data_IF_470327017096
#
_entry.id   IF_470327017096
#
_cell.length_a   1.000
_cell.length_b   1.000
_cell.length_c   1.000
_cell.angle_alpha   90.00
_cell.angle_beta   90.00
_cell.angle_gamma   90.00
#
_symmetry.space_group_name_H-M   'P 1'
#
loop_
_entity.id
_entity.type
_entity.pdbx_description
1 polymer ?
#
# COMPACT_ATOMS: atom_id res chain seq x y z
N UNK A 1 11.00 1.45 -23.13
CA UNK A 1 11.65 2.38 -22.81
C UNK A 1 12.30 2.92 -24.51
N UNK A 2 11.98 3.53 -25.56
CA UNK A 2 12.44 4.70 -26.01
C UNK A 2 13.74 4.71 -26.13
N UNK A 3 14.98 4.18 -26.03
CA UNK A 3 16.07 4.33 -25.70
C UNK A 3 16.88 3.52 -27.06
N UNK A 4 17.02 2.83 -27.79
CA UNK A 4 17.21 2.26 -28.89
C UNK A 4 16.09 2.83 -30.33
N UNK A 5 17.28 3.33 -31.74
CA UNK A 5 16.35 2.97 -32.74
C UNK A 5 16.71 2.07 -33.68
N UNK A 6 16.45 1.31 -34.36
CA UNK A 6 16.98 0.46 -35.35
C UNK A 6 17.76 1.23 -36.49
N UNK A 7 19.05 0.66 -36.82
CA UNK A 7 19.63 0.82 -38.05
C UNK A 7 19.76 -0.17 -39.07
N UNK A 8 19.99 0.38 -40.22
CA UNK A 8 19.64 -0.03 -41.51
C UNK A 8 19.81 -1.46 -41.65
N UNK A 9 20.85 -1.96 -40.94
CA UNK A 9 21.04 -2.76 -40.58
C UNK A 9 20.31 -4.09 -40.15
N UNK A 10 19.35 -3.79 -39.75
CA UNK A 10 18.29 -4.77 -38.49
C UNK A 10 19.12 -4.84 -37.02
N UNK A 11 20.26 -4.07 -36.47
CA UNK A 11 21.27 -3.91 -35.41
C UNK A 11 20.31 -2.98 -34.53
N UNK A 12 20.24 -2.60 -33.31
CA UNK A 12 19.38 -1.43 -32.21
C UNK A 12 20.68 -0.57 -31.75
N UNK A 13 20.86 0.64 -32.06
CA UNK A 13 21.54 1.44 -30.72
C UNK A 13 20.71 2.82 -29.99
N UNK A 14 21.32 3.07 -29.28
CA UNK A 14 21.46 4.14 -28.43
C UNK A 14 20.86 5.10 -29.03
N UNK A 15 18.92 5.59 -28.76
CA UNK A 15 18.86 7.03 -29.21
C UNK A 15 19.14 8.03 -28.89
N UNK A 16 20.41 8.15 -28.03
CA UNK A 16 21.14 9.55 -27.46
C UNK A 16 20.53 10.75 -28.19
N UNK A 17 19.89 10.72 -29.11
CA UNK A 17 19.97 12.21 -29.94
C UNK A 17 18.28 12.25 -29.72
N UNK A 18 17.36 11.57 -28.87
CA UNK A 18 16.19 11.83 -29.16
C UNK A 18 15.78 12.79 -27.99
N UNK A 19 14.58 13.46 -28.19
CA UNK A 19 14.60 14.27 -26.70
C UNK A 19 13.80 14.02 -25.55
N UNK A 20 13.17 13.03 -25.89
CA UNK A 20 13.12 11.96 -24.25
C UNK A 20 13.80 11.17 -23.56
N UNK A 21 15.31 10.94 -24.68
CA UNK A 21 16.48 10.06 -23.93
C UNK A 21 16.97 10.83 -22.95
N UNK A 22 17.45 12.40 -23.10
CA UNK A 22 17.74 13.41 -21.58
C UNK A 22 16.53 12.95 -20.00
N UNK A 23 15.39 13.03 -20.51
CA UNK A 23 14.18 12.71 -19.28
C UNK A 23 14.39 11.27 -18.66
N UNK A 24 13.77 10.50 -19.66
CA UNK A 24 13.80 8.93 -19.19
C UNK A 24 15.04 8.44 -18.55
N UNK A 25 16.38 8.78 -18.72
CA UNK A 25 17.37 8.03 -18.67
C UNK A 25 18.32 8.89 -17.84
N UNK A 26 18.40 10.77 -17.71
CA UNK A 26 19.05 10.96 -16.77
C UNK A 26 18.58 11.75 -16.21
N UNK A 27 17.84 12.31 -16.55
CA UNK A 27 17.02 13.81 -15.08
C UNK A 27 16.15 13.97 -15.90
N UNK A 28 14.66 13.51 -15.03
CA UNK A 28 13.31 14.18 -15.40
C UNK A 28 12.92 15.06 -15.20
N UNK A 29 13.25 15.55 -13.59
CA UNK A 29 13.16 16.72 -13.49
C UNK A 29 15.04 17.55 -12.78
N UNK A 30 14.92 18.67 -12.06
CA UNK A 30 16.37 19.32 -12.17
C UNK A 30 16.27 18.71 -10.30
N UNK A 31 15.31 18.39 -9.68
CA UNK A 31 15.64 17.89 -8.26
C UNK A 31 15.82 16.43 -8.05
N UNK A 32 15.58 15.17 -9.33
CA UNK A 32 15.38 13.69 -9.63
C UNK A 32 16.58 13.57 -10.30
N UNK A 33 17.26 12.62 -9.95
CA UNK A 33 17.83 11.32 -11.18
C UNK A 33 16.64 10.38 -11.68
N UNK A 34 17.47 9.79 -13.00
CA UNK A 34 16.27 9.22 -13.75
C UNK A 34 16.00 7.81 -12.78
N UNK A 35 16.88 7.13 -11.78
CA UNK A 35 17.34 6.30 -11.09
C UNK A 35 15.77 6.56 -10.18
N UNK A 36 16.01 7.83 -9.03
CA UNK A 36 15.12 8.07 -8.05
C UNK A 36 13.72 8.48 -8.78
N UNK A 37 13.57 8.99 -9.45
CA UNK A 37 12.06 8.94 -10.36
C UNK A 37 11.79 7.57 -10.65
N UNK A 38 12.44 6.28 -11.09
CA UNK A 38 12.05 5.14 -11.64
C UNK A 38 11.76 4.33 -9.96
N UNK A 39 12.72 4.56 -9.13
CA UNK A 39 12.11 4.13 -7.75
C UNK A 39 10.67 4.32 -7.05
N UNK A 40 10.41 5.59 -7.45
CA UNK A 40 9.31 6.43 -7.07
C UNK A 40 7.97 6.01 -7.41
N UNK A 41 8.34 6.08 -8.80
CA UNK A 41 7.09 5.84 -9.46
C UNK A 41 6.60 4.02 -9.65
N UNK A 42 7.72 3.64 -9.11
CA UNK A 42 7.86 1.99 -9.20
C UNK A 42 6.96 1.75 -7.67
N UNK A 43 7.33 2.29 -6.80
CA UNK A 43 6.99 2.43 -5.18
C UNK A 43 5.15 2.97 -5.37
N UNK A 44 4.72 3.76 -5.96
CA UNK A 44 3.66 4.24 -6.23
C UNK A 44 2.67 3.08 -6.75
N UNK A 45 3.13 2.31 -7.98
CA UNK A 45 2.59 1.48 -8.61
C UNK A 45 2.68 0.29 -7.14
N UNK A 46 3.22 -0.15 -6.75
CA UNK A 46 3.88 -1.30 -5.66
C UNK A 46 2.13 -0.83 -5.05
N UNK A 47 2.35 0.30 -4.01
CA UNK A 47 1.27 0.68 -2.89
C UNK A 47 -0.06 1.15 -3.80
N UNK A 48 0.12 1.95 -4.77
CA UNK A 48 -1.89 2.76 -5.24
C UNK A 48 -2.03 1.54 -6.44
N UNK A 49 -1.09 0.97 -6.76
CA UNK A 49 -1.69 0.23 -8.26
C UNK A 49 -1.81 1.38 -9.62
N UNK A 50 -0.98 2.31 -9.12
CA UNK A 50 -1.07 3.60 -9.72
C UNK A 50 0.03 4.69 -9.96
N UNK A 51 0.74 5.05 -10.41
CA UNK A 51 1.62 5.78 -10.53
C UNK A 51 1.59 6.91 -11.46
N UNK A 52 1.90 8.83 -11.10
CA UNK A 52 1.34 9.59 -12.12
C UNK A 52 2.71 10.71 -11.99
N UNK A 53 2.96 10.90 -12.88
CA UNK A 53 4.02 12.13 -12.83
C UNK A 53 2.88 13.19 -14.19
N UNK A 54 3.30 14.88 -14.03
CA UNK A 54 2.77 15.61 -14.38
C UNK A 54 3.84 15.84 -15.63
N UNK A 55 3.98 15.85 -16.72
CA UNK A 55 4.25 16.25 -18.02
C UNK A 55 4.54 18.10 -18.49
N UNK A 56 5.43 18.58 -18.32
CA UNK A 56 6.48 19.78 -18.75
C UNK A 56 6.38 19.50 -20.44
N UNK A 57 5.42 20.48 -20.92
CA UNK A 57 6.19 20.78 -22.42
C UNK A 57 7.10 21.54 -22.27
N UNK A 58 8.14 21.84 -23.14
CA UNK A 58 8.75 23.26 -23.74
C UNK A 58 7.64 24.17 -25.04
N UNK A 59 8.33 25.07 -25.51
CA UNK A 59 7.48 25.73 -26.64
C UNK A 59 7.04 25.29 -27.15
N UNK A 60 8.67 24.36 -28.26
CA UNK A 60 7.63 23.25 -29.19
C UNK A 60 7.20 22.43 -28.77
N UNK A 61 6.31 21.89 -28.05
CA UNK A 61 5.58 21.05 -27.25
C UNK A 61 6.50 19.54 -27.42
N UNK A 62 7.67 19.50 -27.17
CA UNK A 62 8.34 18.47 -26.44
C UNK A 62 8.51 18.08 -24.98
N UNK A 63 8.58 17.48 -24.51
CA UNK A 63 8.42 17.03 -23.35
C UNK A 63 9.74 17.11 -22.83
N UNK A 64 9.75 18.23 -21.70
CA UNK A 64 10.74 18.91 -20.89
C UNK A 64 11.38 18.58 -19.92
N UNK A 65 9.86 18.21 -19.04
CA UNK A 65 10.19 17.71 -17.44
C UNK A 65 8.82 16.70 -17.22
N UNK A 66 9.36 15.75 -16.13
CA UNK A 66 8.62 14.63 -15.73
C UNK A 66 8.51 14.86 -14.23
N UNK A 67 7.31 15.34 -13.31
CA UNK A 67 7.22 15.64 -12.09
C UNK A 67 6.44 14.82 -11.57
N UNK A 68 6.78 13.73 -10.40
CA UNK A 68 5.74 12.76 -10.04
C UNK A 68 4.76 13.54 -9.25
N UNK A 69 3.43 13.07 -9.29
CA UNK A 69 2.41 13.54 -8.20
C UNK A 69 1.52 12.23 -7.35
N UNK A 70 1.79 12.56 -6.36
CA UNK A 70 0.72 11.47 -5.80
C UNK A 70 -0.38 11.13 -5.59
N UNK A 71 -0.24 9.40 -5.60
CA UNK A 71 -1.61 9.08 -6.35
C UNK A 71 -2.86 9.11 -5.20
N UNK A 72 -2.45 9.01 -4.00
CA UNK A 72 -3.22 9.50 -2.92
C UNK A 72 -4.31 10.44 -3.21
N UNK A 73 -3.75 11.58 -4.12
CA UNK A 73 -4.53 12.95 -4.56
C UNK A 73 -4.89 13.01 -5.90
N UNK A 74 -4.46 11.70 -6.26
CA UNK A 74 -5.13 12.04 -8.05
C UNK A 74 -6.40 11.50 -8.31
N UNK A 75 -7.41 12.17 -8.61
CA UNK A 75 -8.49 11.94 -9.43
C UNK A 75 -9.12 10.92 -10.68
N UNK A 76 -9.02 10.08 -10.93
CA UNK A 76 -9.46 9.55 -12.40
C UNK A 76 -10.86 9.27 -12.98
N UNK A 77 -11.58 10.02 -14.03
CA UNK A 77 -12.60 9.72 -14.18
C UNK A 77 -12.93 9.75 -15.73
N UNK A 78 -13.71 8.78 -16.25
CA UNK A 78 -14.20 9.14 -17.89
C UNK A 78 -15.61 9.87 -17.63
N UNK A 79 -15.23 10.86 -18.52
CA UNK A 79 -16.27 11.81 -18.95
C UNK A 79 -16.07 12.45 -20.32
N UNK A 80 -17.51 11.66 -21.22
CA UNK A 80 -18.18 12.26 -22.37
C UNK A 80 -16.81 11.39 -22.97
N UNK A 81 -16.13 10.06 -22.70
CA UNK A 81 -15.58 9.45 -23.79
C UNK A 81 -14.10 9.84 -23.28
N UNK A 82 -13.61 10.55 -22.48
CA UNK A 82 -12.52 11.07 -22.39
C UNK A 82 -11.78 10.64 -21.12
N UNK A 83 -10.56 10.37 -20.59
CA UNK A 83 -9.89 10.70 -19.25
C UNK A 83 -9.27 11.59 -18.89
N UNK A 84 -10.18 12.16 -18.07
CA UNK A 84 -9.83 13.36 -16.29
C UNK A 84 -8.72 12.87 -15.82
N UNK A 85 -8.37 13.76 -15.67
CA UNK A 85 -7.35 13.72 -14.07
C UNK A 85 -7.88 15.24 -13.37
N UNK A 86 -7.84 14.79 -12.17
CA UNK A 86 -7.99 16.07 -11.26
C UNK A 86 -7.08 15.69 -9.95
N UNK A 87 -6.02 16.77 -9.99
CA UNK A 87 -5.01 16.47 -8.75
C UNK A 87 -5.56 17.45 -7.14
N UNK A 88 -5.66 16.69 -6.25
CA UNK A 88 -5.37 17.81 -5.19
C UNK A 88 -4.01 18.05 -4.40
N UNK A 89 -4.21 19.52 -5.16
CA UNK A 89 -3.04 20.44 -4.25
C UNK A 89 -2.98 20.16 -2.68
N UNK A 90 -1.36 20.49 -2.25
CA UNK A 90 -1.72 21.01 -0.73
C UNK A 90 -2.62 21.99 -0.28
N UNK A 91 -2.44 22.56 -0.55
CA UNK A 91 -3.64 24.45 0.26
C UNK A 91 -4.88 23.65 -0.67
N UNK A 92 -5.58 22.65 -0.85
CA UNK A 92 -6.42 21.49 -0.58
C UNK A 92 -7.43 22.29 -2.42
N UNK A 93 -7.00 23.10 -3.14
CA UNK A 93 -6.90 23.34 -4.85
C UNK A 93 -7.15 22.36 -5.47
N UNK A 94 -7.99 22.09 -6.33
CA UNK A 94 -8.50 21.21 -6.95
C UNK A 94 -7.53 21.67 -8.59
N UNK A 95 -6.81 20.96 -9.16
CA UNK A 95 -6.50 21.39 -10.17
C UNK A 95 -6.80 19.95 -11.44
N UNK A 96 -7.78 20.23 -12.51
CA UNK A 96 -7.33 19.51 -13.33
C UNK A 96 -6.56 19.45 -14.49
N UNK A 97 -6.20 18.25 -14.89
CA UNK A 97 -5.33 18.02 -15.99
C UNK A 97 -5.92 17.16 -17.13
N UNK A 98 -5.30 17.51 -18.36
CA UNK A 98 -5.55 17.15 -19.44
C UNK A 98 -4.63 15.83 -20.04
N UNK A 99 -5.78 14.70 -20.33
CA UNK A 99 -4.89 13.30 -20.69
C UNK A 99 -3.73 13.29 -21.04
N UNK A 100 -3.14 14.51 -21.84
CA UNK A 100 -1.75 14.50 -22.38
C UNK A 100 -1.11 15.28 -21.66
N UNK A 101 -1.16 15.73 -20.54
CA UNK A 101 -0.38 16.07 -19.47
C UNK A 101 -0.15 15.26 -18.23
N UNK A 102 -0.54 13.78 -18.44
CA UNK A 102 -0.54 12.99 -17.34
C UNK A 102 0.58 11.73 -17.89
N UNK A 103 1.72 11.43 -17.61
CA UNK A 103 2.09 9.82 -17.68
C UNK A 103 1.47 9.13 -16.70
N UNK A 104 0.45 8.31 -16.84
CA UNK A 104 0.03 7.54 -15.97
C UNK A 104 0.72 6.52 -15.90
N UNK A 105 1.30 5.51 -15.47
CA UNK A 105 1.84 4.20 -15.35
C UNK A 105 0.98 2.78 -13.90
N UNK A 106 0.10 2.42 -14.46
CA UNK A 106 -0.55 1.50 -14.29
C UNK A 106 -0.27 0.23 -13.81
N UNK A 107 -0.66 -0.59 -12.77
CA UNK A 107 -0.43 -1.52 -12.39
C UNK A 107 -1.50 -2.79 -13.06
N UNK A 108 -1.71 -3.74 -12.36
CA UNK A 108 -2.88 -4.62 -12.54
C UNK A 108 -4.21 -4.15 -13.50
N UNK A 109 -4.44 -3.71 -14.37
CA UNK A 109 -5.82 -3.15 -14.77
C UNK A 109 -7.03 -4.03 -15.21
N UNK A 110 -8.13 -3.95 -14.47
CA UNK A 110 -9.57 -4.27 -14.46
C UNK A 110 -10.44 -3.64 -15.44
N UNK A 111 -10.41 -2.27 -15.18
CA UNK A 111 -11.45 -1.68 -15.98
C UNK A 111 -11.14 -0.89 -16.98
N UNK A 112 -9.59 -0.87 -17.21
CA UNK A 112 -9.17 -0.23 -18.35
C UNK A 112 -8.93 1.19 -17.80
N UNK A 113 -9.25 1.97 -16.68
CA UNK A 113 -9.19 2.88 -16.33
C UNK A 113 -7.75 3.12 -15.31
N UNK A 114 -7.81 2.52 -14.12
CA UNK A 114 -6.51 2.60 -12.94
C UNK A 114 -6.85 1.21 -12.88
N UNK A 115 -5.20 1.02 -12.38
CA UNK A 115 -4.46 -0.01 -11.73
C UNK A 115 -5.16 -0.64 -10.21
N UNK A 116 -5.07 -1.29 -10.00
CA UNK A 116 -5.49 -2.43 -8.80
C UNK A 116 -3.97 -1.94 -7.83
N UNK A 117 -4.65 -1.70 -6.67
CA UNK A 117 -3.43 -1.74 -5.41
C UNK A 117 -2.86 -2.90 -5.47
N UNK A 118 -1.73 -3.76 -5.64
CA UNK A 118 -1.95 -5.06 -4.79
C UNK A 118 -1.96 -5.00 -3.39
N UNK A 119 -1.74 -3.88 -2.71
CA UNK A 119 -1.93 -4.08 -1.03
C UNK A 119 -3.51 -3.97 -0.81
N UNK A 120 -4.22 -3.60 -1.35
CA UNK A 120 -5.82 -3.66 -1.44
C UNK A 120 -6.33 -5.17 -1.64
N UNK A 121 -5.75 -5.76 -2.90
CA UNK A 121 -5.82 -6.80 -3.17
C UNK A 121 -5.28 -8.27 -1.70
N UNK A 122 -4.34 -7.86 -1.53
CA UNK A 122 -3.57 -8.86 -0.32
C UNK A 122 -4.05 -8.46 0.82
N UNK A 123 -4.84 -7.58 1.09
CA UNK A 123 -5.65 -6.66 2.25
C UNK A 123 -5.96 -7.64 3.62
N UNK A 124 -6.46 -8.68 3.06
CA UNK A 124 -6.32 -9.75 4.23
C UNK A 124 -5.42 -10.88 4.88
N UNK A 125 -4.79 -11.10 3.78
CA UNK A 125 -3.31 -11.79 4.36
C UNK A 125 -2.32 -10.73 4.96
N UNK A 126 -2.39 -9.37 5.01
CA UNK A 126 -1.62 -8.85 5.42
C UNK A 126 -2.00 -8.45 6.73
N UNK A 127 -3.27 -8.27 6.81
CA UNK A 127 -4.43 -7.85 8.31
C UNK A 127 -4.07 -8.87 9.26
N UNK A 128 -3.91 -10.28 8.39
CA UNK A 128 -3.60 -11.67 9.32
C UNK A 128 -2.15 -11.63 9.92
N UNK A 129 -1.00 -11.32 8.75
CA UNK A 129 0.00 -11.40 9.33
C UNK A 129 0.30 -10.44 10.05
N UNK A 130 -0.48 -9.23 10.44
CA UNK A 130 0.09 -7.84 11.22
C UNK A 130 -0.48 -8.42 13.02
N UNK A 131 -1.75 -9.21 12.62
CA UNK A 131 -2.21 -9.63 13.92
C UNK A 131 -1.45 -10.99 14.32
N UNK A 132 -0.97 -11.49 13.75
CA UNK A 132 -0.22 -12.66 14.33
C UNK A 132 1.15 -12.02 14.52
N UNK A 133 2.06 -11.37 13.87
CA UNK A 133 2.93 -10.56 15.10
C UNK A 133 2.77 -9.61 16.42
N UNK A 134 1.73 -9.33 16.08
CA UNK A 134 1.22 -8.79 17.12
C UNK A 134 0.65 -9.40 18.38
N UNK A 135 0.28 -10.41 18.28
CA UNK A 135 -0.16 -11.89 19.01
C UNK A 135 0.87 -12.28 19.54
N UNK A 136 2.08 -12.48 18.91
CA UNK A 136 3.55 -13.02 19.00
C UNK A 136 4.53 -12.31 19.98
N UNK A 137 4.53 -11.29 19.57
CA UNK A 137 4.84 -10.25 20.09
C UNK A 137 4.43 -9.72 21.42
N UNK A 138 3.03 -10.14 21.81
CA UNK A 138 2.43 -10.16 23.42
C UNK A 138 2.72 -11.39 23.78
N UNK A 139 2.97 -12.25 23.58
CA UNK A 139 2.77 -13.34 24.01
C UNK A 139 4.12 -13.96 24.19
N UNK A 140 5.50 -13.13 23.71
CA UNK A 140 6.38 -13.71 24.35
C UNK A 140 7.27 -12.43 25.18
N UNK A 141 6.81 -11.23 25.12
CA UNK A 141 6.87 -10.20 25.86
C UNK A 141 6.07 -10.24 27.17
N UNK A 142 5.03 -11.49 27.36
CA UNK A 142 4.55 -11.93 28.63
C UNK A 142 4.94 -13.06 29.24
N UNK A 143 6.43 -13.37 28.82
CA UNK A 143 6.91 -15.04 29.16
C UNK A 143 6.69 -16.30 28.63
N UNK A 144 6.23 -15.98 27.54
CA UNK A 144 5.79 -17.18 26.50
C UNK A 144 4.72 -18.25 27.58
N UNK A 145 4.14 -17.93 28.70
CA UNK A 145 3.74 -18.56 29.97
C UNK A 145 2.35 -19.49 28.74
N UNK A 146 1.91 -20.32 29.14
CA UNK A 146 0.93 -20.92 28.38
C UNK A 146 -0.34 -20.66 29.78
N UNK A 147 -1.56 -20.17 29.49
CA UNK A 147 -2.30 -20.30 29.73
C UNK A 147 -2.67 -21.30 31.13
N UNK A 148 -2.80 -20.98 32.23
CA UNK A 148 -2.92 -22.06 33.31
C UNK A 148 -3.80 -22.91 33.29
N UNK A 149 -4.27 -24.06 33.63
CA UNK A 149 -5.34 -25.07 33.87
C UNK A 149 -5.46 -24.37 35.22
N UNK A 150 -6.73 -24.18 35.15
CA UNK A 150 -7.53 -24.68 36.79
C UNK A 150 -8.36 -25.87 37.02
N UNK A 151 -8.05 -26.52 38.04
CA UNK A 151 -8.55 -27.93 38.69
C UNK A 151 -9.19 -27.51 39.92
N UNK A 152 -10.54 -27.97 39.63
CA UNK A 152 -11.42 -28.22 41.10
C UNK A 152 -11.55 -29.28 41.30
N UNK A 153 -10.85 -30.00 42.48
CA UNK A 153 -10.99 -31.38 43.41
C UNK A 153 -12.65 -31.94 43.84
N UNK A 154 -13.70 -30.86 43.34
CA UNK A 154 -14.85 -31.36 43.72
C UNK A 154 -15.68 -30.71 42.31
N UNK A 155 -17.52 -31.24 42.49
CA UNK A 155 -18.38 -30.68 41.50
C UNK A 155 -18.66 -29.37 41.63
N UNK A 156 -18.62 -28.15 40.98
CA UNK A 156 -19.12 -26.87 41.50
C UNK A 156 -20.62 -27.21 41.30
N UNK A 157 -21.36 -25.93 41.89
CA UNK A 157 -22.50 -25.67 42.29
C UNK A 157 -23.16 -25.15 40.61
N UNK A 158 -24.19 -25.16 39.89
CA UNK A 158 -24.45 -24.74 38.85
C UNK A 158 -24.28 -23.20 39.25
N UNK A 159 -24.72 -22.14 40.32
CA UNK A 159 -24.06 -20.80 40.27
C UNK A 159 -23.03 -20.85 40.70
N UNK A 160 -21.76 -21.37 40.67
CA UNK A 160 -20.51 -21.51 40.68
C UNK A 160 -19.62 -21.68 39.43
N UNK A 161 -20.66 -22.33 38.77
CA UNK A 161 -20.20 -23.06 37.43
C UNK A 161 -20.51 -21.77 36.29
N UNK A 162 -21.75 -21.65 36.36
CA UNK A 162 -22.22 -19.78 35.81
C UNK A 162 -21.15 -18.53 36.12
N UNK A 163 -20.88 -18.36 37.32
CA UNK A 163 -19.87 -17.41 37.37
C UNK A 163 -18.79 -17.52 36.49
N UNK A 164 -18.33 -18.76 37.26
CA UNK A 164 -16.97 -19.22 36.76
C UNK A 164 -17.11 -19.02 34.98
N UNK A 165 -18.09 -19.25 34.29
CA UNK A 165 -18.22 -18.87 33.13
C UNK A 165 -18.70 -17.76 32.09
N UNK A 166 -18.88 -16.71 33.03
CA UNK A 166 -19.44 -15.33 32.80
C UNK A 166 -18.02 -14.48 32.87
N UNK A 167 -17.38 -14.96 34.04
CA UNK A 167 -15.69 -14.19 34.46
C UNK A 167 -14.60 -14.75 33.13
N UNK A 168 -14.56 -15.72 32.95
CA UNK A 168 -13.90 -16.65 31.84
C UNK A 168 -14.31 -16.05 30.38
N UNK A 169 -15.39 -15.79 29.87
CA UNK A 169 -15.78 -15.56 29.15
C UNK A 169 -15.43 -13.51 28.76
N UNK A 170 -15.78 -13.35 30.10
CA UNK A 170 -15.59 -11.58 30.50
C UNK A 170 -14.08 -10.96 30.22
N UNK A 171 -13.39 -12.15 30.18
CA UNK A 171 -11.96 -11.61 29.94
C UNK A 171 -11.15 -12.20 28.42
N UNK A 172 -12.18 -12.80 27.48
CA UNK A 172 -11.91 -12.38 25.86
C UNK A 172 -11.24 -11.43 25.44
N UNK A 173 -9.97 -12.06 24.48
CA UNK A 173 -9.04 -10.76 23.42
C UNK A 173 -8.07 -10.78 23.89
N UNK A 174 -8.01 -9.37 24.80
CA UNK A 174 -6.63 -8.70 25.23
C UNK A 174 -5.95 -9.38 27.04
N UNK A 175 -7.44 -10.09 27.12
CA UNK A 175 -6.69 -10.83 28.73
C UNK A 175 -6.53 -12.52 28.67
N UNK A 176 -6.22 -12.78 27.42
CA UNK A 176 -6.36 -14.43 26.92
C UNK A 176 -5.17 -15.16 27.59
N UNK A 177 -4.14 -14.61 27.89
CA UNK A 177 -3.08 -14.90 28.72
C UNK A 177 -3.15 -14.27 30.35
N UNK A 178 -3.52 -13.73 30.65
CA UNK A 178 -3.73 -13.26 32.28
C UNK A 178 -3.83 -14.12 32.99
N UNK A 179 -3.87 -14.43 34.19
CA UNK A 179 -3.81 -15.07 35.27
C UNK A 179 -5.33 -15.08 35.42
N UNK A 180 -6.17 -15.01 35.88
CA UNK A 180 -7.58 -15.31 36.35
C UNK A 180 -7.73 -15.54 37.62
N UNK A 181 -7.58 -15.47 38.91
CA UNK A 181 -7.66 -15.53 40.12
C UNK A 181 -9.34 -16.14 40.36
N UNK A 182 -9.83 -17.75 40.77
CA UNK A 182 -11.13 -17.98 40.66
C UNK A 182 -10.70 -18.03 42.40
N UNK A 183 -11.86 -17.75 43.26
CA UNK A 183 -12.44 -17.83 44.58
C UNK A 183 -12.99 -19.38 44.82
N UNK A 184 -13.37 -19.87 45.81
CA UNK A 184 -13.47 -21.05 46.53
C UNK A 184 -12.92 -22.10 46.29
N UNK A 185 -11.66 -22.31 46.99
CA UNK A 185 -10.75 -23.57 47.09
C UNK A 185 -10.56 -24.21 46.19
N UNK A 186 -9.94 -23.68 44.93
CA UNK A 186 -9.52 -24.09 43.68
C UNK A 186 -7.83 -23.83 43.90
N UNK A 187 -6.88 -24.57 43.42
CA UNK A 187 -5.94 -25.19 44.27
C UNK A 187 -5.13 -25.16 41.99
N UNK A 188 -3.90 -24.37 42.02
CA UNK A 188 -3.30 -24.30 40.65
C UNK A 188 -3.25 -25.50 40.63
#
# INVERSE_FOLDING_TARGET
>A
LITYRETRNGGRERAANHPLYRVLRRQPNPEMTAFEFEELMTSHCAGWGNAYAQIILDGAGRVRELWPLRPDRMSVERKGGEIRYTYLQQNGQEVPLAWWQVHHRRAMVMDGLVGMSPLRVAMLAVSLGMATEEFGARFFAQGAKPGFILSHPSQLTDKAWERLEARWNAGGGENAHKVKIIEEGMTE
#
